data_IF_835101394242
#
_entry.id   IF_835101394242
#
_cell.length_a   1.000
_cell.length_b   1.000
_cell.length_c   1.000
_cell.angle_alpha   90.00
_cell.angle_beta   90.00
_cell.angle_gamma   90.00
#
_symmetry.space_group_name_H-M   'P 1'
#
loop_
_entity.id
_entity.type
_entity.pdbx_description
1 polymer ?
#
# COMPACT_ATOMS: atom_id res chain seq x y z
N UNK A 1 32.54 19.80 0.81
CA UNK A 1 32.20 21.35 0.71
C UNK A 1 32.76 21.89 1.98
N UNK A 2 33.05 23.44 1.36
CA UNK A 2 34.33 24.14 2.12
C UNK A 2 33.06 24.50 3.37
N UNK A 3 33.08 24.44 4.46
CA UNK A 3 32.40 25.47 5.92
C UNK A 3 32.71 26.79 5.40
N UNK A 4 31.74 27.63 6.04
CA UNK A 4 31.76 29.21 5.80
C UNK A 4 32.76 29.64 6.96
N UNK A 5 33.58 30.35 6.56
CA UNK A 5 34.72 31.16 7.03
C UNK A 5 34.63 30.85 8.88
N UNK A 6 33.41 31.54 8.94
CA UNK A 6 32.90 32.01 10.22
C UNK A 6 32.94 30.63 11.08
N UNK A 7 32.86 29.70 10.74
CA UNK A 7 33.04 28.55 11.29
C UNK A 7 34.20 27.42 11.53
N UNK A 8 35.08 28.14 11.04
CA UNK A 8 36.59 27.61 10.87
C UNK A 8 36.89 27.50 12.53
N UNK A 9 36.91 28.86 13.42
CA UNK A 9 37.55 28.99 14.15
C UNK A 9 36.57 28.22 15.62
N UNK A 10 34.99 27.88 15.48
CA UNK A 10 34.18 27.09 16.30
C UNK A 10 34.27 25.52 16.16
N UNK A 11 34.54 25.44 14.28
CA UNK A 11 35.50 24.05 14.49
C UNK A 11 36.06 23.38 14.92
N UNK A 12 37.26 23.77 14.91
CA UNK A 12 38.79 23.88 15.78
C UNK A 12 38.61 23.48 16.92
N UNK A 13 37.56 24.30 17.98
CA UNK A 13 37.33 24.15 19.15
C UNK A 13 36.60 22.51 19.35
N UNK A 14 35.63 22.58 18.70
CA UNK A 14 34.52 21.16 18.21
C UNK A 14 35.83 20.03 18.88
N UNK A 15 36.79 20.14 17.61
CA UNK A 15 37.72 19.06 17.52
C UNK A 15 38.75 18.73 18.36
N UNK A 16 39.07 19.66 19.46
CA UNK A 16 39.63 19.92 20.58
C UNK A 16 38.66 19.08 21.60
N UNK A 17 37.34 18.91 21.53
CA UNK A 17 36.19 18.52 22.27
C UNK A 17 36.06 17.12 21.72
N UNK A 18 36.40 16.88 20.47
CA UNK A 18 36.09 15.15 20.39
C UNK A 18 36.69 14.84 20.28
N UNK A 19 38.62 15.38 20.34
CA UNK A 19 39.53 14.43 20.75
C UNK A 19 39.90 14.04 22.35
N UNK A 20 39.07 15.13 23.32
CA UNK A 20 39.60 14.51 24.37
C UNK A 20 37.97 13.84 24.80
N UNK A 21 36.68 14.04 24.36
CA UNK A 21 35.59 12.94 24.60
C UNK A 21 34.61 13.03 23.57
N UNK A 22 34.98 11.94 22.85
CA UNK A 22 33.86 11.77 21.48
C UNK A 22 32.44 11.58 21.52
N UNK A 23 32.21 10.62 23.00
CA UNK A 23 30.81 10.89 23.25
C UNK A 23 29.63 11.93 23.89
N UNK A 24 30.56 12.09 24.37
CA UNK A 24 30.30 14.39 25.03
C UNK A 24 29.62 15.10 24.13
N UNK A 25 30.74 14.64 23.11
CA UNK A 25 30.71 16.11 21.83
C UNK A 25 29.87 15.83 21.04
N UNK A 26 29.54 14.48 20.57
CA UNK A 26 28.25 13.76 20.07
C UNK A 26 27.44 13.79 20.14
N UNK A 27 26.82 13.85 21.53
CA UNK A 27 26.02 14.18 22.46
C UNK A 27 25.21 15.35 22.64
N UNK A 28 26.29 16.63 22.66
CA UNK A 28 25.80 17.88 22.40
C UNK A 28 25.36 18.53 21.02
N UNK A 29 26.35 17.64 19.93
CA UNK A 29 26.07 17.99 18.62
C UNK A 29 24.42 17.55 17.86
N UNK A 30 24.36 16.05 18.43
CA UNK A 30 22.79 15.85 18.40
C UNK A 30 21.82 16.79 19.19
N UNK A 31 22.16 17.01 20.01
CA UNK A 31 21.34 17.59 21.17
C UNK A 31 20.91 19.34 20.60
N UNK A 32 22.17 19.91 19.99
CA UNK A 32 21.47 21.29 19.30
C UNK A 32 20.97 21.20 18.15
N UNK A 33 21.49 19.77 17.01
CA UNK A 33 20.67 19.31 16.21
C UNK A 33 19.22 19.53 16.25
N UNK A 34 18.75 18.48 17.59
CA UNK A 34 17.51 18.30 17.58
C UNK A 34 17.08 19.68 18.05
N UNK A 35 17.49 20.88 19.18
CA UNK A 35 16.89 21.64 19.40
C UNK A 35 16.59 22.98 18.23
N UNK A 36 17.95 22.75 17.28
CA UNK A 36 17.79 23.68 15.96
C UNK A 36 16.50 22.96 15.06
N UNK A 37 16.52 21.95 14.65
CA UNK A 37 15.59 21.26 13.59
C UNK A 37 14.10 21.20 14.44
N UNK A 38 14.02 21.62 15.56
CA UNK A 38 12.31 21.75 16.23
C UNK A 38 11.48 23.23 15.83
N UNK A 39 13.16 24.12 15.97
CA UNK A 39 12.02 25.37 16.03
C UNK A 39 12.78 26.16 14.61
N UNK A 40 13.22 25.92 13.80
CA UNK A 40 13.55 26.15 12.39
C UNK A 40 12.52 25.85 10.90
N UNK A 41 11.94 26.88 10.73
CA UNK A 41 11.62 26.70 9.23
C UNK A 41 12.60 25.89 8.05
N UNK A 42 13.73 26.23 7.97
CA UNK A 42 15.06 25.41 7.71
C UNK A 42 15.26 24.19 8.00
N UNK A 43 14.72 23.32 8.42
CA UNK A 43 15.07 22.16 8.56
C UNK A 43 15.94 21.01 7.97
N UNK A 44 16.57 21.29 6.55
CA UNK A 44 17.01 20.54 5.72
C UNK A 44 18.45 21.33 5.75
N UNK A 45 18.51 22.71 5.60
CA UNK A 45 19.99 23.33 5.95
C UNK A 45 20.75 23.25 7.27
N UNK A 46 19.69 22.91 8.49
CA UNK A 46 20.27 22.57 9.69
C UNK A 46 20.52 20.89 9.56
N UNK A 47 20.21 19.90 8.79
CA UNK A 47 20.68 19.03 8.71
C UNK A 47 21.56 18.84 7.85
N UNK A 48 22.16 19.58 6.58
CA UNK A 48 22.62 19.30 5.90
C UNK A 48 24.05 19.88 6.52
N UNK A 49 23.67 20.98 7.57
CA UNK A 49 24.85 21.67 8.50
C UNK A 49 25.87 20.64 9.63
N UNK A 50 24.60 19.61 10.35
CA UNK A 50 25.34 19.27 10.93
C UNK A 50 25.83 17.56 10.54
N UNK A 51 25.62 17.40 9.33
CA UNK A 51 25.97 15.79 8.71
C UNK A 51 27.51 16.31 8.44
N UNK A 52 27.42 17.79 7.66
CA UNK A 52 28.96 18.65 7.18
C UNK A 52 29.86 18.20 8.53
N UNK A 53 29.21 18.91 9.69
CA UNK A 53 29.86 18.88 10.65
C UNK A 53 30.39 17.69 11.36
N UNK A 54 29.92 16.42 11.11
CA UNK A 54 29.75 14.79 11.88
C UNK A 54 31.05 14.56 10.37
N UNK A 55 31.24 14.64 9.47
CA UNK A 55 32.12 14.58 8.39
C UNK A 55 33.06 15.10 8.46
N UNK A 56 33.50 16.40 9.17
CA UNK A 56 34.71 17.19 9.34
C UNK A 56 34.98 16.75 10.62
N UNK A 57 34.47 16.02 12.04
CA UNK A 57 34.99 16.40 13.18
C UNK A 57 34.95 14.25 12.79
N UNK A 58 34.92 13.25 12.21
CA UNK A 58 35.36 12.00 12.04
C UNK A 58 35.28 11.80 10.66
N UNK A 59 36.31 11.23 10.21
CA UNK A 59 36.38 10.55 8.70
C UNK A 59 35.49 8.59 8.83
N UNK A 60 35.44 8.38 10.33
CA UNK A 60 34.90 7.18 10.56
C UNK A 60 33.21 7.05 11.12
N UNK A 61 32.55 6.27 9.35
CA UNK A 61 31.26 6.17 10.12
C UNK A 61 30.85 5.52 10.90
N UNK A 62 31.78 4.27 11.25
CA UNK A 62 32.06 3.43 12.07
C UNK A 62 31.53 3.87 14.13
N UNK A 63 32.45 4.85 14.32
CA UNK A 63 31.98 5.63 15.21
C UNK A 63 31.76 6.09 15.50
N UNK A 64 30.60 7.31 14.74
CA UNK A 64 28.88 7.70 14.81
C UNK A 64 28.46 6.56 14.92
N UNK A 65 28.21 5.63 14.24
CA UNK A 65 27.07 4.41 14.49
C UNK A 65 27.06 3.60 16.23
N UNK A 66 28.87 3.44 16.18
CA UNK A 66 28.87 2.99 17.26
C UNK A 66 28.27 3.33 18.80
N UNK A 67 28.66 4.63 18.72
CA UNK A 67 28.75 5.57 20.02
C UNK A 67 26.75 5.81 19.50
N UNK A 68 26.12 5.88 18.74
CA UNK A 68 24.73 6.35 18.92
C UNK A 68 24.08 5.18 19.24
N UNK A 69 24.20 3.64 18.95
CA UNK A 69 23.91 2.32 18.89
C UNK A 69 24.30 1.98 20.15
N UNK A 70 24.99 2.32 20.46
CA UNK A 70 25.19 2.11 22.41
C UNK A 70 24.28 2.33 23.05
N UNK A 71 24.29 4.16 22.79
CA UNK A 71 22.93 4.95 23.16
C UNK A 71 21.98 4.75 23.33
N UNK A 72 21.45 3.69 22.22
CA UNK A 72 19.81 3.24 21.80
C UNK A 72 19.60 2.17 22.65
N UNK A 73 20.69 1.27 22.61
CA UNK A 73 20.83 -0.24 23.49
C UNK A 73 20.92 0.39 25.18
N UNK A 74 21.48 1.15 25.48
CA UNK A 74 21.24 1.89 26.96
C UNK A 74 20.30 1.82 27.62
N UNK A 75 19.14 2.42 26.77
CA UNK A 75 17.97 3.22 27.12
C UNK A 75 17.23 1.87 27.06
N UNK A 76 16.98 0.87 26.59
CA UNK A 76 16.06 -0.15 26.29
C UNK A 76 16.32 -0.93 27.69
N UNK A 77 14.98 -1.16 27.82
CA UNK A 77 15.42 -1.72 29.40
C UNK A 77 15.59 -3.17 29.24
N UNK A 78 16.97 -3.59 29.52
CA UNK A 78 17.22 -5.16 29.72
C UNK A 78 17.27 -5.18 31.18
N UNK A 79 16.65 -6.41 31.29
CA UNK A 79 16.10 -6.95 32.64
C UNK A 79 16.95 -7.15 33.86
N UNK A 80 18.31 -6.45 33.55
CA UNK A 80 19.95 -6.54 34.31
C UNK A 80 20.52 -5.84 34.03
N UNK A 81 21.08 -5.07 35.33
CA UNK A 81 22.20 -4.31 35.50
C UNK A 81 22.19 -2.75 34.93
N UNK A 82 22.19 -1.48 35.73
CA UNK A 82 22.04 -0.68 35.72
C UNK A 82 23.68 0.41 35.82
N UNK A 83 23.64 0.20 33.93
CA UNK A 83 24.25 1.38 33.35
C UNK A 83 22.70 2.46 32.73
N UNK A 84 23.39 3.69 33.65
CA UNK A 84 22.58 4.88 33.69
C UNK A 84 23.06 5.08 32.30
N UNK A 85 22.33 5.23 31.17
CA UNK A 85 22.47 6.66 29.94
C UNK A 85 22.80 7.86 30.37
N UNK A 86 23.77 8.02 29.84
CA UNK A 86 24.24 9.43 29.73
C UNK A 86 23.79 10.15 29.34
N UNK A 87 23.11 9.98 28.14
CA UNK A 87 22.22 10.77 26.71
C UNK A 87 21.19 11.20 27.18
N UNK A 88 20.51 12.26 27.39
CA UNK A 88 19.14 12.91 27.70
C UNK A 88 18.15 13.02 26.91
N UNK A 89 18.66 12.56 25.41
CA UNK A 89 17.83 12.62 24.09
C UNK A 89 17.45 11.16 24.00
N UNK A 90 15.92 11.52 23.62
CA UNK A 90 14.69 10.25 23.42
C UNK A 90 15.79 9.08 22.14
N UNK A 91 15.25 7.47 22.54
CA UNK A 91 16.01 6.81 21.12
C UNK A 91 15.45 7.21 19.73
N UNK A 92 13.78 7.91 19.76
CA UNK A 92 13.19 8.22 18.29
C UNK A 92 14.60 9.24 17.50
N UNK A 93 14.95 9.97 18.94
CA UNK A 93 16.18 11.28 18.07
C UNK A 93 17.04 10.78 17.28
N UNK A 94 17.42 9.63 18.51
CA UNK A 94 18.67 8.86 17.85
C UNK A 94 18.73 8.33 16.94
N UNK A 95 17.66 7.39 16.39
CA UNK A 95 17.04 6.56 14.72
C UNK A 95 17.21 7.65 13.96
N UNK A 96 16.57 8.95 14.02
CA UNK A 96 16.61 9.85 13.35
C UNK A 96 17.50 10.48 12.56
N UNK A 97 18.81 11.02 13.63
CA UNK A 97 20.05 11.11 13.08
C UNK A 97 20.90 9.84 12.57
N UNK A 98 20.87 8.89 12.84
CA UNK A 98 21.08 7.70 12.17
C UNK A 98 20.34 7.71 10.76
N UNK A 99 19.12 7.71 10.79
CA UNK A 99 18.59 7.77 9.34
C UNK A 99 19.16 8.60 8.22
N UNK A 100 19.28 9.91 9.31
CA UNK A 100 19.74 11.53 8.27
C UNK A 100 21.04 10.61 7.50
N UNK A 101 22.18 10.27 8.73
CA UNK A 101 23.23 10.20 8.33
C UNK A 101 23.42 9.09 7.43
N UNK A 102 22.78 8.27 7.55
CA UNK A 102 22.66 6.98 6.41
C UNK A 102 22.02 7.11 4.91
N UNK A 103 21.28 8.41 5.06
CA UNK A 103 21.15 8.69 3.43
C UNK A 103 22.13 9.46 3.00
N UNK A 104 23.39 9.78 3.62
CA UNK A 104 24.52 10.52 2.72
C UNK A 104 25.78 9.35 2.81
N UNK A 105 25.89 8.66 3.60
CA UNK A 105 26.74 7.52 3.61
C UNK A 105 26.57 6.64 1.50
N UNK A 106 28.09 6.15 1.07
CA UNK A 106 28.10 5.41 0.50
C UNK A 106 27.48 4.02 0.81
N UNK A 107 27.46 3.38 -0.25
CA UNK A 107 27.19 1.88 0.03
C UNK A 107 28.74 0.83 0.61
N UNK A 108 29.53 1.39 0.72
CA UNK A 108 30.49 0.99 0.95
C UNK A 108 30.99 1.11 2.41
N UNK A 109 30.69 2.55 3.02
CA UNK A 109 30.28 2.93 3.94
C UNK A 109 29.70 2.19 4.58
N UNK A 110 28.04 1.98 4.48
CA UNK A 110 27.22 1.28 4.98
C UNK A 110 27.44 -0.10 5.21
N UNK A 111 28.08 -0.88 4.31
CA UNK A 111 28.75 -2.27 4.67
C UNK A 111 29.54 -2.38 5.86
N UNK A 112 30.72 -1.27 6.00
CA UNK A 112 31.30 -1.04 7.30
C UNK A 112 30.51 -1.20 8.48
N UNK A 113 29.25 -0.41 8.60
CA UNK A 113 28.59 -0.24 9.39
C UNK A 113 27.68 -1.19 10.14
N UNK A 114 27.17 -1.91 8.87
CA UNK A 114 25.91 -2.78 8.70
C UNK A 114 25.90 -4.17 10.40
N UNK A 115 27.37 -4.26 10.63
CA UNK A 115 27.42 -5.64 11.87
C UNK A 115 26.94 -4.96 12.51
N UNK A 116 26.85 -3.68 12.99
CA UNK A 116 26.82 -2.97 14.32
C UNK A 116 25.06 -2.57 14.18
N UNK A 117 24.84 -2.11 13.02
CA UNK A 117 23.29 -2.04 12.77
C UNK A 117 22.47 -3.46 12.98
N UNK A 118 23.08 -4.33 12.49
CA UNK A 118 22.34 -5.72 12.44
C UNK A 118 22.31 -6.07 14.04
N UNK A 119 23.37 -6.50 14.80
CA UNK A 119 22.98 -6.32 16.35
C UNK A 119 22.41 -5.20 17.07
N UNK A 120 21.85 -3.96 16.51
CA UNK A 120 20.79 -2.71 16.64
C UNK A 120 19.43 -3.49 16.86
N UNK A 121 19.29 -3.54 15.42
CA UNK A 121 17.90 -4.32 14.80
C UNK A 121 17.92 -5.62 15.31
N UNK A 122 18.53 -6.63 16.12
CA UNK A 122 17.92 -7.90 16.53
C UNK A 122 17.86 -7.33 18.21
N UNK A 123 18.57 -6.36 18.65
CA UNK A 123 18.39 -5.85 20.13
C UNK A 123 16.35 -5.36 20.04
N UNK A 124 16.37 -4.36 19.15
CA UNK A 124 14.53 -3.88 18.74
C UNK A 124 13.87 -4.79 18.77
N UNK A 125 14.30 -5.51 18.12
CA UNK A 125 13.20 -7.24 17.97
C UNK A 125 13.11 -7.51 19.15
N UNK A 126 13.41 -7.42 20.18
CA UNK A 126 13.30 -7.47 21.73
C UNK A 126 12.00 -6.98 22.09
N UNK A 127 11.85 -5.59 21.80
CA UNK A 127 11.47 -4.03 22.44
C UNK A 127 9.88 -4.53 22.25
N UNK A 128 9.66 -4.07 23.10
CA UNK A 128 7.82 -3.98 23.19
C UNK A 128 7.17 -2.28 22.51
N UNK A 129 8.56 -1.36 23.09
CA UNK A 129 7.95 -0.01 22.10
C UNK A 129 7.58 0.01 20.92
N UNK A 130 6.65 0.29 20.19
CA UNK A 130 5.90 0.71 18.92
C UNK A 130 7.00 1.28 18.09
N UNK A 131 7.55 2.71 18.66
CA UNK A 131 8.31 3.65 18.18
C UNK A 131 9.66 3.49 17.94
N UNK A 132 10.41 2.50 18.92
CA UNK A 132 11.54 1.81 18.38
C UNK A 132 11.86 1.00 17.74
N UNK A 133 10.72 0.26 17.72
CA UNK A 133 10.45 -0.66 16.55
C UNK A 133 10.20 0.11 15.20
N UNK A 134 9.03 0.89 15.09
CA UNK A 134 9.38 1.61 14.22
C UNK A 134 10.84 2.52 13.40
N UNK A 135 11.01 3.50 14.69
CA UNK A 135 12.40 3.78 13.92
C UNK A 135 13.49 2.64 13.55
N UNK A 136 13.50 1.78 13.55
CA UNK A 136 14.40 0.54 13.46
C UNK A 136 14.45 0.31 12.25
N UNK A 137 13.11 0.03 11.93
CA UNK A 137 12.44 -0.73 10.65
C UNK A 137 13.05 0.21 9.52
N UNK A 138 12.59 1.93 9.77
CA UNK A 138 12.93 3.20 9.23
C UNK A 138 14.51 2.86 8.63
N UNK A 139 15.00 3.01 9.42
CA UNK A 139 16.55 2.47 9.56
C UNK A 139 17.26 1.79 8.81
N UNK A 140 16.48 0.62 8.92
CA UNK A 140 17.09 -0.76 8.45
C UNK A 140 16.48 -0.67 6.94
N UNK A 141 15.38 -0.20 6.50
CA UNK A 141 15.12 -0.14 5.09
C UNK A 141 15.80 0.83 4.54
N UNK A 142 16.82 1.80 5.24
CA UNK A 142 17.28 2.80 4.37
C UNK A 142 18.71 2.25 4.26
N UNK A 143 19.17 1.45 5.08
CA UNK A 143 20.63 0.84 5.06
C UNK A 143 20.93 -0.52 4.21
N UNK A 144 19.69 -1.42 4.66
CA UNK A 144 19.48 -2.54 3.65
C UNK A 144 19.03 -2.36 2.01
N UNK A 145 18.28 -1.14 1.63
CA UNK A 145 18.62 -0.28 0.58
C UNK A 145 19.78 -0.34 -0.57
N UNK A 146 20.48 0.65 0.15
CA UNK A 146 21.78 1.24 -0.14
C UNK A 146 22.42 -0.17 0.26
N UNK A 147 22.78 -0.93 1.05
CA UNK A 147 23.45 -1.90 1.14
C UNK A 147 22.98 -2.81 -0.47
N UNK A 148 22.24 -2.98 -0.61
CA UNK A 148 22.26 -3.66 -2.01
C UNK A 148 23.49 -3.41 -3.49
N UNK A 149 23.40 -2.28 -3.18
CA UNK A 149 24.82 -1.38 -4.30
C UNK A 149 25.71 -2.09 -4.12
N UNK A 150 26.53 -2.56 -2.82
CA UNK A 150 27.58 -3.02 -2.37
C UNK A 150 27.78 -4.84 -2.57
N UNK A 151 29.14 -4.70 -2.64
CA UNK A 151 29.77 -6.23 -3.08
C UNK A 151 29.16 -7.25 -1.83
N UNK A 152 29.20 -6.46 -0.62
CA UNK A 152 28.79 -7.66 0.52
C UNK A 152 27.40 -8.17 0.81
N UNK A 153 26.22 -7.12 -0.26
CA UNK A 153 25.16 -7.84 -0.88
C UNK A 153 24.76 -9.32 -1.24
N UNK A 154 25.95 -10.01 -2.07
CA UNK A 154 25.88 -10.44 -3.19
C UNK A 154 26.30 -11.92 -1.89
N UNK A 155 26.75 -11.69 -1.08
CA UNK A 155 27.03 -12.54 0.01
C UNK A 155 26.08 -13.28 0.79
N UNK A 156 25.40 -14.34 0.80
CA UNK A 156 24.66 -15.28 0.90
C UNK A 156 24.39 -14.72 2.41
N UNK A 157 25.25 -14.63 3.06
CA UNK A 157 24.68 -14.77 4.69
C UNK A 157 24.65 -13.46 5.32
N UNK A 158 25.38 -12.46 4.50
CA UNK A 158 25.15 -11.00 4.90
C UNK A 158 23.26 -10.86 4.51
N UNK A 159 22.98 -10.94 3.23
CA UNK A 159 21.61 -10.87 2.40
C UNK A 159 21.03 -11.56 3.08
N UNK A 160 20.44 -12.65 3.80
CA UNK A 160 19.94 -13.70 5.16
C UNK A 160 19.59 -12.48 6.31
N UNK A 161 20.63 -12.18 6.58
CA UNK A 161 21.01 -10.77 8.02
C UNK A 161 20.16 -10.48 7.79
N UNK A 162 20.48 -9.33 6.71
CA UNK A 162 19.42 -7.85 6.00
C UNK A 162 18.05 -8.18 6.05
N UNK A 163 17.19 -9.54 5.15
CA UNK A 163 16.53 -9.56 5.14
C UNK A 163 15.90 -10.27 6.73
N UNK A 164 16.05 -11.03 7.26
CA UNK A 164 15.85 -11.12 8.42
C UNK A 164 15.32 -9.95 9.67
N UNK A 165 16.31 -8.97 9.63
CA UNK A 165 16.44 -8.50 10.51
C UNK A 165 14.93 -7.38 10.11
N UNK A 166 15.02 -7.27 8.70
CA UNK A 166 14.02 -6.49 8.11
C UNK A 166 12.44 -6.89 8.66
N UNK A 167 12.35 -7.68 7.76
CA UNK A 167 10.54 -9.07 7.76
C UNK A 167 11.02 -8.47 9.48
N UNK A 168 11.41 -9.10 10.27
CA UNK A 168 11.32 -8.87 11.56
C UNK A 168 10.73 -7.90 12.21
N UNK A 169 11.22 -6.78 12.01
CA UNK A 169 11.13 -5.47 12.38
C UNK A 169 9.81 -5.03 11.35
N UNK A 170 9.65 -5.44 10.46
CA UNK A 170 8.06 -4.95 9.73
C UNK A 170 7.62 -5.80 10.37
N UNK A 171 6.55 -7.43 11.00
CA UNK A 171 5.88 -7.80 11.32
C UNK A 171 5.83 -7.27 13.21
N UNK A 172 7.02 -6.79 13.42
CA UNK A 172 6.74 -6.66 14.80
C UNK A 172 6.07 -4.78 14.81
N UNK A 173 6.49 -4.63 13.95
CA UNK A 173 5.93 -2.81 13.59
C UNK A 173 4.29 -2.81 13.14
N UNK A 174 3.83 -3.84 12.04
CA UNK A 174 2.88 -4.17 11.58
C UNK A 174 1.80 -4.70 12.73
N UNK A 175 2.25 -5.28 14.11
CA UNK A 175 1.19 -6.11 14.99
C UNK A 175 1.05 -5.08 15.94
N UNK A 176 2.32 -4.17 16.26
CA UNK A 176 1.78 -3.27 17.49
C UNK A 176 1.05 -2.32 17.08
N UNK A 177 0.94 -1.54 16.11
CA UNK A 177 0.31 -0.02 15.25
C UNK A 177 -0.98 -0.81 15.04
N UNK A 178 -0.72 -1.89 14.45
CA UNK A 178 -2.17 -2.55 14.33
C UNK A 178 -2.99 -3.00 15.29
N UNK A 179 -2.79 -3.31 16.43
CA UNK A 179 -3.55 -3.07 17.42
C UNK A 179 -4.22 -1.83 18.25
N UNK A 180 -3.23 -0.67 18.00
CA UNK A 180 -3.37 0.65 18.19
C UNK A 180 -4.80 0.88 17.34
N UNK A 181 -4.76 0.79 16.15
CA UNK A 181 -5.78 0.79 15.05
C UNK A 181 -7.19 0.38 15.52
N UNK A 182 -6.84 -0.62 15.70
CA UNK A 182 -8.08 -1.72 16.45
C UNK A 182 -8.91 -0.96 17.74
N UNK A 183 -8.31 -0.14 18.77
CA UNK A 183 -8.55 0.40 19.80
C UNK A 183 -9.52 1.36 19.29
N UNK A 184 -8.57 2.23 18.16
CA UNK A 184 -9.39 3.69 18.04
C UNK A 184 -10.88 3.63 17.36
N UNK A 185 -11.09 1.98 16.41
CA UNK A 185 -12.09 2.00 15.92
C UNK A 185 -13.85 1.53 16.90
N UNK A 186 -13.19 1.27 18.46
CA UNK A 186 -14.57 0.71 19.32
C UNK A 186 -14.53 1.60 20.46
N UNK A 187 -14.22 2.42 20.91
CA UNK A 187 -14.34 3.26 21.67
C UNK A 187 -15.09 4.76 21.99
N UNK A 188 -16.23 5.16 21.70
CA UNK A 188 -16.54 6.54 22.20
C UNK A 188 -16.06 7.17 23.46
N UNK A 189 -15.63 8.13 23.64
CA UNK A 189 -14.72 9.23 24.16
C UNK A 189 -14.52 8.55 25.79
N UNK A 190 -14.92 8.28 26.37
CA UNK A 190 -14.53 7.98 28.00
C UNK A 190 -13.86 6.76 28.70
N UNK A 191 -12.72 6.72 28.13
CA UNK A 191 -11.66 6.18 28.56
C UNK A 191 -10.08 7.77 29.52
N UNK A 192 -10.35 7.57 30.27
CA UNK A 192 -9.16 8.59 31.02
C UNK A 192 -8.22 8.33 30.70
N UNK A 193 -7.53 9.57 29.83
CA UNK A 193 -5.82 9.28 29.44
C UNK A 193 -4.89 8.83 30.20
N UNK A 194 -4.91 8.17 30.79
CA UNK A 194 -3.56 7.53 31.41
C UNK A 194 -2.39 8.11 30.94
N UNK A 195 -2.20 9.41 31.22
CA UNK A 195 -0.85 10.36 30.98
C UNK A 195 0.25 9.57 31.80
N UNK A 196 1.11 8.88 31.13
CA UNK A 196 2.17 8.16 32.40
C UNK A 196 2.74 10.08 32.30
N UNK A 197 3.54 9.90 33.59
CA UNK A 197 4.03 10.83 34.05
C UNK A 197 5.64 10.99 33.61
N UNK A 198 5.75 10.81 32.23
CA UNK A 198 7.09 10.91 31.59
C UNK A 198 6.83 12.33 30.54
N UNK A 199 7.81 13.32 31.08
CA UNK A 199 7.38 14.86 30.51
C UNK A 199 7.93 14.63 28.45
N UNK A 200 6.89 13.70 27.99
CA UNK A 200 7.32 13.41 26.34
C UNK A 200 6.23 14.22 25.80
N UNK A 201 6.89 15.61 25.09
CA UNK A 201 6.19 16.78 24.28
C UNK A 201 5.49 15.69 23.47
N UNK A 202 4.51 16.02 22.79
CA UNK A 202 2.94 16.19 22.17
C UNK A 202 3.80 15.62 20.79
N UNK A 203 4.63 15.70 20.58
CA UNK A 203 5.70 16.02 18.66
C UNK A 203 6.24 14.82 18.31
N UNK A 204 6.16 13.71 19.52
CA UNK A 204 7.15 12.91 19.29
C UNK A 204 6.01 11.50 19.16
N UNK A 205 4.91 11.92 19.19
CA UNK A 205 3.79 10.62 18.73
C UNK A 205 3.46 10.52 17.50
N UNK A 206 4.20 9.11 16.57
CA UNK A 206 3.64 8.88 15.75
C UNK A 206 2.88 8.36 15.42
N UNK A 207 1.91 9.12 14.76
CA UNK A 207 0.28 8.20 14.40
C UNK A 207 0.21 6.95 13.21
N UNK A 208 -0.45 5.74 13.93
CA UNK A 208 -0.76 4.84 13.60
C UNK A 208 -0.94 4.87 11.88
N UNK A 209 -2.04 6.08 11.29
CA UNK A 209 -1.94 6.57 10.02
C UNK A 209 -0.66 6.70 9.17
N UNK A 210 -0.04 7.31 9.90
CA UNK A 210 1.48 7.74 9.34
C UNK A 210 2.56 6.44 9.18
N UNK A 211 2.47 5.47 9.94
CA UNK A 211 3.20 4.67 10.04
C UNK A 211 2.68 3.33 8.91
N UNK A 212 1.26 3.08 8.42
CA UNK A 212 1.14 2.73 7.77
C UNK A 212 1.42 3.59 6.16
N UNK A 213 1.45 4.38 5.97
CA UNK A 213 1.62 5.27 4.67
C UNK A 213 3.17 5.05 4.69
N UNK A 214 3.91 5.33 6.21
CA UNK A 214 5.59 4.72 5.57
C UNK A 214 5.96 3.14 4.92
N UNK A 215 4.90 1.87 6.13
CA UNK A 215 4.95 0.87 5.11
C UNK A 215 4.36 0.70 3.72
N UNK A 216 3.52 1.47 3.35
CA UNK A 216 3.32 1.36 1.71
C UNK A 216 4.52 1.91 1.23
N UNK A 217 4.56 3.48 1.21
CA UNK A 217 5.50 4.30 0.62
C UNK A 217 6.61 3.77 0.45
N UNK A 218 7.89 3.17 1.78
CA UNK A 218 9.00 2.46 1.58
C UNK A 218 9.48 1.56 2.14
N UNK A 219 8.70 0.43 2.94
CA UNK A 219 8.76 -0.59 3.08
C UNK A 219 8.46 -1.41 2.39
N UNK A 220 7.12 -1.57 2.11
CA UNK A 220 6.80 -2.93 0.80
C UNK A 220 7.34 -2.43 -0.17
N UNK A 221 8.03 -1.77 -0.78
CA UNK A 221 8.84 -1.35 -1.99
C UNK A 221 9.89 -1.90 -1.72
N UNK A 222 10.53 -1.97 -0.77
CA UNK A 222 11.76 -2.35 -0.13
C UNK A 222 12.13 -3.93 -0.50
N UNK A 223 10.80 -4.48 -0.06
CA UNK A 223 11.10 -6.12 -0.52
C UNK A 223 11.17 -6.58 -1.83
N UNK A 224 10.98 -6.41 -2.91
CA UNK A 224 11.45 -6.05 -3.87
C UNK A 224 13.24 -6.00 -4.51
N UNK A 225 13.57 -4.76 -3.89
CA UNK A 225 14.71 -4.27 -4.04
C UNK A 225 15.88 -5.10 -2.94
N UNK A 226 15.50 -5.55 -1.56
CA UNK A 226 16.05 -6.82 -1.11
C UNK A 226 15.96 -8.02 -1.65
N UNK A 227 15.25 -8.21 -2.36
CA UNK A 227 14.99 -9.28 -2.91
C UNK A 227 14.30 -10.62 -1.58
N UNK A 228 13.49 -10.34 -0.94
CA UNK A 228 12.84 -11.01 0.13
C UNK A 228 12.77 -12.36 -0.69
N UNK A 229 12.37 -13.33 0.24
CA UNK A 229 11.87 -14.69 -0.36
C UNK A 229 10.62 -14.72 -0.12
N UNK A 230 9.76 -15.31 -1.06
CA UNK A 230 8.27 -15.58 -1.46
C UNK A 230 7.45 -15.76 -0.21
N UNK A 231 8.34 -16.46 0.65
CA UNK A 231 7.34 -17.08 2.21
C UNK A 231 7.29 -16.00 3.34
N UNK A 232 8.66 -15.41 2.91
CA UNK A 232 8.91 -14.02 3.79
C UNK A 232 7.46 -13.11 3.63
N UNK A 233 7.60 -12.62 2.83
CA UNK A 233 6.38 -11.85 1.88
C UNK A 233 5.23 -12.51 2.02
N UNK A 234 4.93 -13.37 2.20
CA UNK A 234 3.70 -14.04 2.32
C UNK A 234 3.10 -13.87 3.90
N UNK A 235 4.00 -13.67 4.63
CA UNK A 235 4.17 -13.66 5.89
C UNK A 235 3.59 -12.31 6.58
N UNK A 236 4.05 -11.59 5.85
CA UNK A 236 4.33 -10.18 6.55
C UNK A 236 2.80 -9.38 5.87
N UNK A 237 2.70 -10.01 4.31
CA UNK A 237 1.46 -9.87 3.84
C UNK A 237 -0.33 -10.08 4.78
N UNK A 238 0.00 -11.45 4.87
CA UNK A 238 -0.45 -12.01 6.06
C UNK A 238 -1.17 -11.81 7.67
N UNK A 239 0.17 -10.69 7.61
CA UNK A 239 0.13 -9.79 8.94
C UNK A 239 -0.68 -8.71 8.85
N UNK A 240 -0.10 -7.89 7.52
CA UNK A 240 -0.91 -6.72 6.98
C UNK A 240 -2.82 -7.21 6.98
N UNK A 241 -3.11 -7.94 6.10
CA UNK A 241 -4.33 -8.74 6.19
C UNK A 241 -4.87 -8.95 7.49
N UNK A 242 -4.20 -9.69 8.57
CA UNK A 242 -5.03 -9.51 10.04
C UNK A 242 -5.21 -8.76 10.80
N UNK A 243 -3.69 -8.02 11.14
CA UNK A 243 -4.10 -6.49 12.04
C UNK A 243 -4.51 -4.89 11.41
N UNK A 244 -4.79 -5.45 9.71
CA UNK A 244 -4.87 -3.44 9.37
C UNK A 244 -6.11 -4.00 8.25
N UNK A 245 -6.08 -4.84 7.49
CA UNK A 245 -7.22 -4.94 6.21
C UNK A 245 -8.29 -5.38 7.07
N UNK A 246 -8.32 -6.71 7.93
CA UNK A 246 -9.61 -7.45 8.30
C UNK A 246 -10.29 -6.58 9.80
N UNK A 247 -9.66 -5.86 10.30
CA UNK A 247 -10.27 -4.60 11.37
C UNK A 247 -10.88 -3.35 10.57
N UNK A 248 -10.53 -3.43 9.37
CA UNK A 248 -10.50 -1.89 8.34
C UNK A 248 -12.24 -2.25 7.92
N UNK A 249 -11.76 -3.23 7.20
CA UNK A 249 -13.11 -3.90 6.56
C UNK A 249 -14.60 -4.49 7.51
N UNK A 250 -14.29 -4.58 8.77
CA UNK A 250 -15.02 -5.05 9.82
C UNK A 250 -15.45 -3.80 10.63
N UNK A 251 -14.77 -3.00 10.09
CA UNK A 251 -15.14 -1.78 11.05
C UNK A 251 -16.02 -0.48 10.35
N UNK A 252 -16.54 -1.25 8.74
CA UNK A 252 -17.32 -0.73 7.84
C UNK A 252 -19.11 -0.61 8.23
N UNK A 253 -19.43 -0.68 9.34
CA UNK A 253 -20.59 -0.74 10.39
C UNK A 253 -21.34 0.76 10.05
N UNK A 254 -21.39 1.12 8.61
CA UNK A 254 -22.19 2.28 8.77
C UNK A 254 -22.18 2.97 7.66
N UNK A 255 -20.99 3.04 7.07
CA UNK A 255 -20.28 3.30 5.64
C UNK A 255 -19.38 2.34 5.12
N UNK A 256 -20.28 1.95 3.68
CA UNK A 256 -20.01 0.55 2.78
C UNK A 256 -18.67 1.21 1.86
N UNK A 257 -18.10 2.53 2.17
CA UNK A 257 -16.69 2.70 1.62
C UNK A 257 -15.40 2.82 2.36
N UNK A 258 -14.37 1.95 2.14
CA UNK A 258 -12.95 2.14 2.66
C UNK A 258 -12.77 3.15 2.82
N UNK A 259 -11.95 3.45 4.07
CA UNK A 259 -11.20 4.18 4.31
C UNK A 259 -9.74 4.22 3.43
N UNK A 260 -9.49 5.71 2.63
CA UNK A 260 -8.57 5.56 1.74
C UNK A 260 -7.02 5.50 2.10
N UNK A 261 -6.85 4.94 3.45
CA UNK A 261 -5.51 4.45 3.67
C UNK A 261 -5.64 2.27 3.68
N UNK A 262 -6.85 2.31 3.69
CA UNK A 262 -6.78 0.29 3.04
C UNK A 262 -7.12 0.41 1.80
N UNK A 263 -6.83 1.31 0.82
CA UNK A 263 -6.24 1.36 -0.32
C UNK A 263 -5.45 1.55 -0.93
N UNK A 264 -4.08 2.01 -0.21
CA UNK A 264 -3.02 2.50 0.14
C UNK A 264 -1.78 0.80 0.33
N UNK A 265 -2.64 -0.08 1.34
CA UNK A 265 -2.37 -1.21 1.52
C UNK A 265 -2.41 -1.74 0.69
N UNK A 266 -4.14 -2.37 -0.08
CA UNK A 266 -4.41 -3.09 -0.81
C UNK A 266 -3.09 -3.16 -2.35
N UNK A 267 -3.12 -1.65 -2.80
CA UNK A 267 -2.42 -1.50 -3.59
C UNK A 267 -1.12 -1.35 -3.26
N UNK A 268 -0.46 -1.59 -2.55
CA UNK A 268 0.87 -1.71 -2.02
C UNK A 268 1.22 -3.29 -2.32
N UNK A 269 0.32 -4.03 -1.64
CA UNK A 269 0.40 -5.80 -1.40
C UNK A 269 0.16 -6.48 -2.68
N UNK A 270 -0.85 -5.70 -3.97
CA UNK A 270 -0.66 -6.07 -5.05
C UNK A 270 0.52 -5.73 -6.34
N UNK A 271 1.57 -4.96 -6.00
CA UNK A 271 2.36 -4.94 -6.61
C UNK A 271 3.85 -6.09 -5.93
N UNK A 272 3.75 -6.35 -4.94
CA UNK A 272 4.23 -7.69 -4.48
C UNK A 272 4.09 -9.48 -5.09
N UNK A 273 4.89 -10.18 -5.18
CA UNK A 273 4.29 -11.04 -6.03
C UNK A 273 3.76 -12.08 -4.97
N UNK A 274 3.13 -12.72 -5.44
CA UNK A 274 2.77 -14.59 -4.37
C UNK A 274 1.61 -13.73 -2.94
N UNK A 275 1.19 -12.54 -3.00
CA UNK A 275 0.43 -11.98 -2.40
C UNK A 275 -1.04 -11.81 -2.28
N UNK A 276 -1.29 -11.83 -3.63
CA UNK A 276 -3.23 -12.20 -3.65
C UNK A 276 -3.97 -12.99 -2.90
N UNK A 277 -3.33 -14.20 -2.61
CA UNK A 277 -4.22 -14.86 -1.36
C UNK A 277 -4.19 -14.92 -0.04
N UNK A 278 -4.08 -13.25 0.71
CA UNK A 278 -4.27 -12.87 1.55
C UNK A 278 -5.03 -11.52 1.26
N UNK A 279 -5.35 -10.82 0.24
CA UNK A 279 -6.16 -9.70 0.20
C UNK A 279 -7.25 -9.62 -1.05
N UNK A 280 -7.09 -10.84 -1.71
CA UNK A 280 -8.50 -10.86 -2.62
C UNK A 280 -9.83 -11.40 -2.28
N UNK A 281 -9.87 -11.91 -1.07
CA UNK A 281 -10.82 -12.11 -0.49
C UNK A 281 -11.72 -11.08 -0.47
N UNK A 282 -11.30 -9.78 0.30
CA UNK A 282 -11.71 -8.17 0.47
C UNK A 282 -11.96 -7.69 -0.59
N UNK A 283 -11.34 -8.08 -1.77
CA UNK A 283 -11.56 -7.21 -2.94
C UNK A 283 -12.75 -7.82 -3.48
N UNK A 284 -12.71 -9.08 -3.94
CA UNK A 284 -13.58 -9.97 -4.23
C UNK A 284 -14.82 -9.82 -3.70
N UNK A 285 -15.11 -9.82 -1.96
CA UNK A 285 -16.24 -9.70 -1.03
C UNK A 285 -16.80 -7.75 -1.43
N UNK A 286 -16.62 -7.19 -1.93
CA UNK A 286 -16.71 -5.99 -2.56
C UNK A 286 -17.32 -5.81 -3.40
N UNK A 287 -16.31 -6.55 -4.63
CA UNK A 287 -16.60 -6.62 -6.08
C UNK A 287 -18.03 -7.22 -6.18
N UNK A 288 -18.29 -8.18 -5.48
CA UNK A 288 -19.35 -8.94 -5.87
C UNK A 288 -20.45 -8.21 -4.72
N UNK A 289 -20.11 -7.36 -3.98
CA UNK A 289 -21.23 -6.69 -3.42
C UNK A 289 -22.52 -6.64 -4.77
N UNK A 290 -23.74 -5.90 -3.60
CA UNK A 290 -24.56 -5.36 -4.72
C UNK A 290 -24.37 -3.56 -4.90
N UNK A 291 -23.90 -3.04 -4.13
CA UNK A 291 -23.70 -1.85 -4.15
C UNK A 291 -22.17 -1.52 -4.35
N UNK A 292 -21.60 -1.81 -4.90
CA UNK A 292 -19.94 -1.68 -6.33
C UNK A 292 -20.48 -0.62 -6.92
N UNK A 293 -21.58 -1.12 -7.83
CA UNK A 293 -21.77 0.03 -8.69
C UNK A 293 -22.61 1.36 -8.29
N UNK A 294 -23.22 1.74 -7.09
CA UNK A 294 -23.83 2.62 -6.35
C UNK A 294 -22.87 3.86 -5.78
N UNK A 295 -21.71 3.72 -5.78
CA UNK A 295 -20.63 4.23 -5.39
C UNK A 295 -19.90 4.82 -6.07
N UNK A 296 -19.59 6.20 -5.62
CA UNK A 296 -18.81 7.48 -6.37
C UNK A 296 -17.75 6.84 -7.60
N UNK A 297 -17.50 7.40 -8.69
CA UNK A 297 -16.75 7.24 -10.09
C UNK A 297 -15.41 7.19 -9.03
N UNK A 298 -15.27 7.68 -8.28
CA UNK A 298 -13.29 8.07 -8.08
C UNK A 298 -13.52 6.86 -7.20
N UNK A 299 -14.62 6.63 -6.66
CA UNK A 299 -14.49 4.75 -5.68
C UNK A 299 -14.49 3.89 -6.77
N UNK A 300 -15.04 3.80 -7.72
CA UNK A 300 -14.73 3.18 -8.79
C UNK A 300 -13.26 2.90 -9.43
N UNK A 301 -12.40 4.44 -9.38
CA UNK A 301 -11.46 4.33 -9.83
C UNK A 301 -10.31 3.94 -9.10
N UNK A 302 -10.78 4.01 -8.01
CA UNK A 302 -9.57 3.59 -6.98
C UNK A 302 -9.61 1.69 -6.34
N UNK A 303 -11.01 1.48 -7.10
CA UNK A 303 -10.95 -0.02 -7.22
C UNK A 303 -10.23 -1.25 -8.51
N UNK A 304 -10.33 -0.13 -9.38
CA UNK A 304 -9.84 -0.55 -10.86
C UNK A 304 -8.19 -1.44 -10.25
N UNK A 305 -7.06 -1.07 -10.13
CA UNK A 305 -5.69 -1.35 -9.71
C UNK A 305 -5.39 -3.07 -9.11
N UNK A 306 -6.82 -2.81 -7.70
CA UNK A 306 -6.74 -4.22 -7.43
C UNK A 306 -7.73 -4.80 -8.13
N UNK A 307 -8.94 -4.71 -8.90
CA UNK A 307 -9.00 -5.84 -9.60
C UNK A 307 -8.76 -6.36 -10.72
N UNK A 308 -7.78 -5.50 -11.61
CA UNK A 308 -6.84 -5.77 -12.59
C UNK A 308 -6.03 -6.29 -12.19
N UNK A 309 -5.05 -6.36 -11.04
CA UNK A 309 -4.35 -7.12 -10.40
C UNK A 309 -4.96 -8.78 -10.09
N UNK A 310 -5.76 -8.92 -9.83
CA UNK A 310 -6.38 -9.86 -9.34
C UNK A 310 -6.84 -10.77 -10.45
N UNK A 311 -7.55 -10.16 -11.39
CA UNK A 311 -7.72 -10.62 -12.54
C UNK A 311 -6.79 -10.86 -13.46
N UNK A 312 -5.65 -10.55 -13.11
CA UNK A 312 -4.36 -10.58 -14.27
C UNK A 312 -3.49 -12.11 -13.39
N UNK A 313 -3.62 -11.81 -12.35
CA UNK A 313 -2.87 -13.12 -11.38
C UNK A 313 -4.20 -14.60 -11.36
N UNK A 314 -5.34 -14.27 -11.65
CA UNK A 314 -6.30 -15.58 -11.62
C UNK A 314 -6.95 -15.12 -12.49
N UNK A 315 -6.56 -15.56 -14.04
CA UNK A 315 -6.99 -15.70 -15.33
C UNK A 315 -8.66 -16.08 -15.37
N UNK A 316 -8.46 -17.67 -14.79
CA UNK A 316 -9.76 -18.16 -14.40
C UNK A 316 -11.28 -18.00 -13.70
N UNK A 317 -10.65 -16.67 -13.32
CA UNK A 317 -12.32 -16.39 -12.56
C UNK A 317 -12.88 -15.65 -13.26
N UNK A 318 -12.61 -14.74 -14.56
CA UNK A 318 -13.04 -13.88 -15.33
C UNK A 318 -14.88 -15.42 -15.76
N UNK A 319 -14.01 -16.78 -16.01
CA UNK A 319 -14.78 -17.17 -16.43
C UNK A 319 -16.34 -18.08 -15.10
N UNK A 320 -15.40 -17.32 -13.78
CA UNK A 320 -16.91 -17.43 -12.87
C UNK A 320 -17.81 -16.15 -12.89
N UNK A 321 -16.94 -14.99 -13.49
CA UNK A 321 -17.87 -14.27 -13.68
C UNK A 321 -18.85 -14.12 -15.01
N UNK A 322 -18.63 -14.80 -15.68
CA UNK A 322 -19.53 -14.90 -17.26
C UNK A 322 -20.46 -15.83 -16.85
N UNK A 323 -20.09 -17.28 -16.21
CA UNK A 323 -21.24 -18.15 -15.44
C UNK A 323 -22.18 -17.78 -15.06
N UNK A 324 -21.87 -16.74 -14.02
CA UNK A 324 -23.07 -16.20 -13.08
C UNK A 324 -24.24 -15.24 -14.26
N UNK A 325 -23.78 -14.72 -15.54
CA UNK A 325 -24.74 -14.30 -16.41
C UNK A 325 -25.64 -15.09 -16.89
N UNK A 326 -25.25 -16.26 -17.02
CA UNK A 326 -26.01 -17.76 -17.18
C UNK A 326 -27.00 -18.20 -16.25
N UNK A 327 -26.29 -17.97 -15.26
CA UNK A 327 -27.53 -19.35 -14.35
C UNK A 327 -28.40 -18.30 -13.64
N UNK A 328 -29.74 -18.72 -14.14
CA UNK A 328 -31.05 -18.16 -14.04
C UNK A 328 -30.77 -18.99 -12.03
N UNK A 329 -31.13 -18.68 -11.10
CA UNK A 329 -30.99 -18.73 -9.35
C UNK A 329 -31.96 -20.04 -9.97
N UNK A 330 -31.78 -20.72 -9.37
CA UNK A 330 -32.31 -22.47 -9.19
C UNK A 330 -33.05 -22.20 -8.08
N UNK A 331 -33.07 -21.60 -7.53
CA UNK A 331 -34.16 -21.43 -6.08
C UNK A 331 -35.50 -20.88 -6.56
N UNK A 332 -36.51 -21.63 -6.53
CA UNK A 332 -37.55 -21.60 -6.51
C UNK A 332 -38.17 -20.26 -5.14
N UNK A 333 -37.80 -19.48 -4.68
CA UNK A 333 -37.73 -18.53 -4.03
C UNK A 333 -36.92 -17.31 -3.97
N UNK A 334 -36.42 -17.24 -5.25
CA UNK A 334 -36.14 -16.19 -5.66
C UNK A 334 -36.73 -14.97 -6.23
N UNK A 335 -36.70 -13.44 -6.38
CA UNK A 335 -37.81 -12.89 -7.04
C UNK A 335 -37.48 -12.98 -8.46
N UNK A 336 -38.11 -12.74 -9.36
CA UNK A 336 -37.55 -12.51 -11.14
C UNK A 336 -36.78 -10.79 -10.94
N UNK A 337 -37.24 -10.37 -10.48
CA UNK A 337 -36.37 -8.96 -9.81
C UNK A 337 -35.25 -9.06 -9.48
N UNK A 338 -35.40 -10.03 -8.60
CA UNK A 338 -33.63 -10.61 -8.15
C UNK A 338 -32.85 -10.40 -9.19
N UNK A 339 -33.16 -11.85 -9.29
CA UNK A 339 -32.41 -12.74 -11.19
C UNK A 339 -31.86 -11.77 -12.37
N UNK A 340 -33.52 -11.16 -12.76
CA UNK A 340 -32.98 -9.78 -13.21
C UNK A 340 -31.20 -8.76 -12.61
N UNK A 341 -31.49 -8.26 -11.22
CA UNK A 341 -30.71 -7.61 -11.11
C UNK A 341 -29.23 -8.38 -10.76
N UNK A 342 -29.23 -9.68 -10.49
CA UNK A 342 -27.86 -10.08 -10.15
C UNK A 342 -27.55 -10.72 -11.75
N UNK A 343 -27.92 -10.89 -13.12
CA UNK A 343 -27.62 -10.87 -14.76
C UNK A 343 -27.22 -9.12 -15.03
N UNK A 344 -28.05 -8.55 -15.08
CA UNK A 344 -27.55 -6.87 -15.18
C UNK A 344 -25.88 -6.88 -14.74
N UNK A 345 -26.18 -6.84 -12.82
CA UNK A 345 -24.44 -6.91 -12.23
C UNK A 345 -23.52 -7.70 -13.02
N UNK A 346 -23.90 -9.20 -13.14
CA UNK A 346 -22.73 -9.92 -13.79
C UNK A 346 -22.27 -9.43 -14.68
N UNK A 347 -22.87 -8.79 -15.95
CA UNK A 347 -22.37 -8.36 -16.78
C UNK A 347 -21.93 -7.00 -16.88
N UNK A 348 -22.17 -5.82 -16.07
CA UNK A 348 -21.47 -4.61 -15.58
C UNK A 348 -20.13 -5.06 -14.85
N UNK A 349 -20.03 -6.04 -14.24
CA UNK A 349 -18.49 -6.66 -13.55
C UNK A 349 -17.56 -7.05 -14.28
N UNK A 350 -18.61 -7.80 -15.28
CA UNK A 350 -17.48 -8.35 -16.03
C UNK A 350 -17.35 -7.08 -17.58
N UNK A 351 -17.84 -6.32 -17.83
CA UNK A 351 -17.32 -4.62 -18.75
C UNK A 351 -16.44 -4.28 -17.88
N UNK A 352 -16.57 -3.78 -16.15
CA UNK A 352 -15.81 -3.42 -15.79
C UNK A 352 -14.24 -4.51 -15.65
N UNK A 353 -14.13 -5.39 -14.93
CA UNK A 353 -12.87 -6.58 -15.36
C UNK A 353 -12.08 -5.73 -16.74
N UNK A 354 -12.76 -6.13 -18.05
CA UNK A 354 -12.31 -5.88 -19.01
C UNK A 354 -11.65 -4.81 -19.35
N UNK A 355 -12.27 -3.51 -18.72
CA UNK A 355 -12.07 -1.75 -19.07
C UNK A 355 -10.83 -1.76 -18.39
N UNK A 356 -10.91 -2.52 -17.07
CA UNK A 356 -9.77 -1.73 -15.92
C UNK A 356 -8.30 -2.80 -16.78
N UNK A 357 -8.75 -3.66 -17.20
CA UNK A 357 -7.40 -4.66 -17.82
C UNK A 357 -6.77 -4.29 -18.94
N UNK A 358 -5.85 -4.84 -18.70
CA UNK A 358 -4.77 -4.48 -20.49
C UNK A 358 -5.60 -4.72 -21.61
N UNK A 359 -5.28 -4.15 -22.80
CA UNK A 359 -5.58 -4.44 -23.98
C UNK A 359 -5.51 -5.91 -24.24
N UNK A 360 -6.39 -6.53 -25.15
CA UNK A 360 -6.64 -7.75 -25.59
C UNK A 360 -6.10 -8.79 -24.12
N UNK A 361 -6.33 -8.16 -23.34
CA UNK A 361 -6.21 -9.80 -22.03
C UNK A 361 -6.73 -10.78 -22.00
N UNK A 362 -8.12 -11.07 -22.46
CA UNK A 362 -8.94 -11.78 -22.20
C UNK A 362 -9.35 -12.50 -23.85
N UNK A 363 -8.33 -12.65 -24.48
CA UNK A 363 -8.84 -13.10 -25.85
C UNK A 363 -9.08 -14.39 -25.48
N UNK A 364 -8.81 -15.10 -24.69
CA UNK A 364 -9.24 -16.97 -24.72
C UNK A 364 -10.42 -17.52 -24.26
N UNK A 365 -10.79 -16.04 -23.64
CA UNK A 365 -11.92 -15.79 -22.99
C UNK A 365 -13.19 -15.47 -23.88
N UNK A 366 -12.88 -14.92 -25.13
CA UNK A 366 -13.82 -14.15 -25.69
C UNK A 366 -14.59 -15.12 -26.64
N UNK A 367 -14.05 -16.06 -27.02
CA UNK A 367 -15.43 -16.85 -27.51
C UNK A 367 -16.73 -17.39 -26.40
N UNK A 368 -16.39 -17.67 -25.27
CA UNK A 368 -17.57 -17.87 -24.29
C UNK A 368 -18.08 -16.56 -24.27
N UNK A 369 -17.40 -15.68 -24.00
CA UNK A 369 -18.15 -14.02 -24.14
C UNK A 369 -19.58 -14.31 -24.97
N UNK A 370 -18.58 -14.64 -26.23
CA UNK A 370 -19.49 -14.25 -27.41
C UNK A 370 -21.05 -15.06 -27.21
N UNK A 371 -20.47 -16.50 -26.94
CA UNK A 371 -21.91 -17.70 -26.96
C UNK A 371 -22.83 -16.98 -25.63
N UNK A 372 -22.44 -16.38 -24.75
CA UNK A 372 -23.33 -16.03 -23.71
C UNK A 372 -23.83 -14.48 -24.39
N UNK A 373 -23.13 -13.49 -24.88
CA UNK A 373 -23.68 -12.08 -25.61
C UNK A 373 -25.07 -12.56 -25.96
N UNK A 374 -24.68 -13.68 -27.32
CA UNK A 374 -25.46 -13.98 -28.27
C UNK A 374 -26.89 -14.77 -27.89
N UNK A 375 -26.76 -15.76 -26.76
CA UNK A 375 -27.57 -16.36 -25.91
C UNK A 375 -28.73 -15.23 -25.49
N UNK A 376 -27.85 -14.18 -24.28
CA UNK A 376 -28.86 -13.08 -23.93
C UNK A 376 -29.57 -12.07 -24.31
N UNK A 377 -28.87 -12.12 -26.18
CA UNK A 377 -30.02 -11.35 -26.84
C UNK A 377 -31.05 -12.09 -27.58
N UNK A 378 -30.88 -12.77 -27.41
CA UNK A 378 -31.64 -14.22 -27.85
C UNK A 378 -32.85 -14.49 -27.07
N UNK A 379 -32.28 -14.81 -26.16
CA UNK A 379 -33.48 -15.40 -25.10
C UNK A 379 -34.04 -14.48 -23.81
N UNK A 380 -33.16 -13.55 -23.55
CA UNK A 380 -33.71 -12.71 -22.80
C UNK A 380 -35.38 -11.63 -22.97
N UNK A 381 -36.00 -11.57 -22.53
CA UNK A 381 -36.77 -10.68 -22.71
C UNK A 381 -36.22 -9.46 -21.93
N UNK A 382 -35.37 -9.36 -21.19
CA UNK A 382 -35.40 -7.92 -20.03
C UNK A 382 -34.75 -6.74 -20.83
N UNK A 383 -35.11 -5.74 -21.18
CA UNK A 383 -34.78 -4.71 -21.78
C UNK A 383 -33.20 -4.27 -20.68
N UNK A 384 -33.34 -4.20 -19.56
CA UNK A 384 -32.28 -3.80 -18.89
C UNK A 384 -31.15 -4.26 -18.91
N UNK A 385 -31.20 -6.06 -19.21
CA UNK A 385 -29.61 -6.93 -19.74
C UNK A 385 -29.65 -6.43 -20.74
N UNK A 386 -30.33 -5.99 -21.98
CA UNK A 386 -30.06 -5.80 -23.35
C UNK A 386 -29.21 -4.63 -23.29
N UNK A 387 -29.85 -3.98 -21.85
CA UNK A 387 -28.55 -2.60 -21.91
C UNK A 387 -27.38 -2.57 -21.57
N UNK A 388 -26.75 -3.42 -20.54
CA UNK A 388 -25.62 -3.62 -20.28
C UNK A 388 -24.95 -4.56 -21.10
N UNK A 389 -25.35 -5.37 -22.48
CA UNK A 389 -25.35 -5.80 -23.00
C UNK A 389 -24.52 -4.42 -24.07
N UNK A 390 -25.05 -3.75 -24.82
CA UNK A 390 -24.42 -2.41 -25.51
C UNK A 390 -23.33 -1.62 -25.02
N UNK A 391 -23.55 -1.51 -22.94
CA UNK A 391 -22.49 -1.07 -22.41
C UNK A 391 -21.09 -1.89 -22.68
N UNK A 392 -21.09 -3.00 -22.60
CA UNK A 392 -20.03 -4.07 -22.93
C UNK A 392 -19.70 -4.10 -23.71
N UNK A 393 -20.20 -4.15 -25.03
CA UNK A 393 -20.17 -3.91 -26.55
C UNK A 393 -19.14 -2.95 -26.25
N UNK A 394 -19.18 -1.26 -26.19
CA UNK A 394 -18.82 -0.19 -26.02
C UNK A 394 -17.28 -0.46 -25.22
N UNK A 395 -17.50 -1.04 -24.05
CA UNK A 395 -15.84 -1.49 -23.43
C UNK A 395 -15.01 -2.25 -24.33
N UNK A 396 -16.08 -3.54 -24.95
CA UNK A 396 -14.82 -4.53 -26.23
C UNK A 396 -14.01 -3.57 -27.29
N UNK A 397 -15.19 -2.45 -27.62
CA UNK A 397 -14.40 -1.95 -28.38
C UNK A 397 -12.94 -0.93 -27.91
N UNK A 398 -13.20 -0.60 -27.03
CA UNK A 398 -11.79 -0.06 -25.90
C UNK A 398 -10.85 -0.78 -25.93
N UNK A 399 -11.33 -1.76 -25.70
CA UNK A 399 -10.23 -3.22 -24.89
C UNK A 399 -9.48 -3.98 -26.01
N UNK A 400 -10.82 -4.60 -26.82
CA UNK A 400 -9.92 -5.36 -27.74
C UNK A 400 -9.44 -4.74 -29.34
N UNK A 401 -8.81 -5.41 -29.81
CA UNK A 401 -8.65 -5.17 -31.46
C UNK A 401 -9.83 -5.71 -32.26
N UNK A 402 -10.15 -4.73 -33.12
CA UNK A 402 -11.39 -5.22 -33.85
C UNK A 402 -11.81 -5.98 -34.60
N UNK A 403 -10.48 -6.99 -34.88
CA UNK A 403 -10.18 -7.93 -35.38
C UNK A 403 -11.13 -9.16 -35.10
N UNK A 404 -10.98 -8.89 -33.58
CA UNK A 404 -11.39 -10.09 -32.45
C UNK A 404 -12.98 -10.01 -32.15
N UNK A 405 -13.20 -8.73 -32.70
CA UNK A 405 -15.24 -8.26 -32.32
C UNK A 405 -16.33 -8.97 -33.45
N UNK A 406 -15.22 -9.18 -34.83
CA UNK A 406 -16.06 -9.29 -35.95
C UNK A 406 -17.25 -10.60 -36.05
N UNK A 407 -17.21 -10.99 -34.95
CA UNK A 407 -18.24 -12.67 -34.53
C UNK A 407 -19.18 -12.10 -33.84
N UNK A 408 -19.39 -10.75 -32.93
CA UNK A 408 -20.43 -10.06 -32.23
C UNK A 408 -21.45 -9.53 -33.49
N UNK A 409 -21.07 -9.02 -34.34
CA UNK A 409 -21.33 -7.79 -35.48
C UNK A 409 -23.13 -7.76 -35.73
N UNK A 410 -22.86 -9.55 -36.29
CA UNK A 410 -23.87 -9.97 -36.89
C UNK A 410 -25.24 -10.06 -35.94
N UNK A 411 -25.01 -10.63 -35.01
CA UNK A 411 -26.00 -10.18 -34.10
C UNK A 411 -26.57 -8.95 -32.55
N UNK A 412 -25.48 -8.35 -33.32
CA UNK A 412 -25.12 -6.88 -32.34
C UNK A 412 -26.13 -6.42 -33.28
N UNK A 413 -25.68 -5.79 -34.61
CA UNK A 413 -26.28 -4.64 -35.66
C UNK A 413 -27.56 -5.20 -36.02
N UNK A 414 -28.01 -6.64 -36.18
CA UNK A 414 -29.14 -6.76 -36.12
C UNK A 414 -30.15 -6.40 -34.95
N UNK A 415 -30.15 -6.79 -33.67
CA UNK A 415 -30.68 -6.15 -32.77
C UNK A 415 -30.69 -4.74 -32.61
N UNK A 416 -29.82 -3.81 -32.47
CA UNK A 416 -29.62 -2.36 -33.10
C UNK A 416 -30.75 -2.15 -33.72
N UNK A 417 -30.49 -2.38 -35.25
CA UNK A 417 -31.77 -2.03 -36.49
C UNK A 417 -33.03 -2.32 -35.75
N UNK A 418 -33.47 -3.43 -34.96
CA UNK A 418 -35.01 -3.93 -34.61
C UNK A 418 -35.30 -2.67 -33.38
N UNK A 419 -34.00 -2.60 -32.40
CA UNK A 419 -34.79 -1.95 -31.31
C UNK A 419 -34.77 -0.33 -31.98
N UNK A 420 -34.02 0.45 -32.67
CA UNK A 420 -34.04 1.38 -33.50
C UNK A 420 -35.28 1.40 -34.25
N UNK A 421 -35.72 0.75 -35.08
CA UNK A 421 -37.00 0.60 -35.63
C UNK A 421 -38.30 0.40 -34.56
N UNK A 422 -38.10 0.08 -33.90
CA UNK A 422 -39.39 -0.01 -32.81
C UNK A 422 -39.57 1.03 -32.10
N UNK A 423 -38.54 1.78 -31.68
CA UNK A 423 -38.47 3.40 -30.82
C UNK A 423 -39.22 4.12 -32.07
N UNK A 424 -38.57 4.01 -33.46
CA UNK A 424 -39.09 5.10 -34.27
C UNK A 424 -41.01 5.18 -34.42
N UNK A 425 -41.30 3.77 -34.56
CA UNK A 425 -42.65 3.95 -34.40
C UNK A 425 -42.93 4.19 -32.84
N UNK A 426 -42.58 3.95 -31.86
CA UNK A 426 -43.27 3.72 -30.43
C UNK A 426 -42.50 4.81 -29.81
N UNK A 427 -41.90 5.44 -29.08
CA UNK A 427 -41.18 6.63 -28.23
C UNK A 427 -41.63 5.99 -27.01
N UNK A 428 -40.72 4.77 -26.23
CA UNK A 428 -40.70 4.89 -24.97
C UNK A 428 -41.06 5.78 -23.76
N UNK A 429 -41.86 5.11 -22.96
CA UNK A 429 -41.63 6.37 -21.82
C UNK A 429 -41.27 6.97 -21.26
N UNK A 430 -40.77 8.22 -20.90
CA UNK A 430 -39.88 8.59 -19.85
C UNK A 430 -39.84 7.85 -18.22
N UNK A 431 -38.18 7.52 -18.03
CA UNK A 431 -37.96 6.66 -16.97
C UNK A 431 -37.60 4.94 -17.02
N UNK A 432 -38.38 4.84 -18.49
CA UNK A 432 -38.81 2.87 -18.61
C UNK A 432 -37.30 2.35 -19.16
N UNK A 433 -37.76 0.90 -18.53
CA UNK A 433 -36.23 0.23 -18.92
C UNK A 433 -35.92 0.09 -20.35
N UNK A 434 -37.11 0.45 -21.35
CA UNK A 434 -36.97 0.75 -22.82
C UNK A 434 -36.03 1.62 -22.94
N UNK A 435 -36.29 2.60 -22.49
CA UNK A 435 -35.94 4.05 -22.88
C UNK A 435 -34.36 4.13 -22.72
N UNK A 436 -33.71 3.66 -21.36
CA UNK A 436 -32.61 3.09 -21.20
C UNK A 436 -31.78 2.61 -22.51
N UNK A 437 -32.67 1.08 -22.67
CA UNK A 437 -32.04 0.16 -23.67
C UNK A 437 -31.81 1.07 -25.34
N UNK A 438 -32.58 2.24 -25.46
CA UNK A 438 -32.55 3.25 -26.78
C UNK A 438 -31.30 3.81 -26.80
N UNK A 439 -31.21 4.62 -25.46
CA UNK A 439 -29.99 5.42 -25.48
C UNK A 439 -28.68 4.92 -25.36
N UNK A 440 -28.83 3.22 -24.72
CA UNK A 440 -27.62 2.24 -24.93
C UNK A 440 -27.30 1.95 -26.14
N UNK A 441 -28.14 1.34 -27.02
CA UNK A 441 -28.01 1.45 -28.44
C UNK A 441 -27.52 2.68 -29.27
N UNK A 442 -28.13 3.86 -28.86
CA UNK A 442 -27.97 5.15 -29.56
C UNK A 442 -26.03 5.56 -29.40
N UNK A 443 -26.02 5.75 -28.03
CA UNK A 443 -24.43 5.48 -27.44
C UNK A 443 -23.42 4.68 -27.95
N UNK A 444 -24.18 3.33 -27.94
CA UNK A 444 -22.86 2.08 -29.09
C UNK A 444 -22.58 2.66 -30.48
N UNK A 445 -24.20 3.31 -31.29
CA UNK A 445 -24.11 3.46 -32.58
C UNK A 445 -23.52 4.94 -33.25
N UNK A 446 -23.36 5.86 -31.76
CA UNK A 446 -22.59 7.26 -32.06
C UNK A 446 -21.01 7.09 -31.71
N UNK A 447 -20.64 5.96 -30.70
CA UNK A 447 -19.18 5.43 -30.61
C UNK A 447 -18.63 4.72 -31.73
N UNK A 448 -19.16 4.41 -32.87
CA UNK A 448 -18.66 3.53 -33.92
C UNK A 448 -18.69 4.69 -35.58
N UNK A 449 -18.97 6.04 -35.32
CA UNK A 449 -18.76 6.53 -35.89
C UNK A 449 -17.53 7.51 -35.53
#
# INVERSE_FOLDING_TARGET
ACLPQSMTGSAAVLERFWAMDTSMTLDAVIEHWWRCSTRDMHRSYVDDATLALLEHLTSSAQLVFTSVCDAISSKVPKNRSGRVSTSILSEPVLFRLLELYATKLDAGSIAQVWPIMSLLARTMAQTTSPYVVYHALRLTTVMGTKLTDSNLFNEQRTRRDVQDAFVRLCELTISLYGRSLDISSGRDSDAPSVASDRGETPSDVVSPTSVVQTLCSMVLPAFTTLRVDQDKIQSVSASLAYYILAPGFRARQGSWEPEPLLFEVLESLTQLPATSKTWRSYVLDTFFDVRFFAQSLDMGKQWAPMIAALFRSERDRLSDVIGRISTASSNLFTSRDSDLFARVGAIRRLSYVVYTSETNAFLAQLPLIQEKVVDILRSSPADLVHAEVYLCMRVFLCRFASQHLTGFWPIILTEMVRILAQAKVDLPADKSDRLQLVFSVVKLADFLI
#
